data_IF_643932397907
#
_entry.id   IF_643932397907
#
_cell.length_a   1.000
_cell.length_b   1.000
_cell.length_c   1.000
_cell.angle_alpha   90.00
_cell.angle_beta   90.00
_cell.angle_gamma   90.00
#
_symmetry.space_group_name_H-M   'P 1'
#
loop_
_entity.id
_entity.type
_entity.pdbx_description
1 polymer ?
#
# COMPACT_ATOMS: atom_id res chain seq x y z
N UNK A 1 -0.04 -2.62 16.38
CA UNK A 1 0.36 -1.51 15.17
C UNK A 1 1.41 -0.91 15.32
N UNK A 2 2.60 -0.95 14.43
CA UNK A 2 3.66 -0.36 14.23
C UNK A 2 3.54 0.70 12.59
N UNK A 3 3.90 2.22 12.27
CA UNK A 3 3.61 2.56 11.03
C UNK A 3 4.53 3.40 11.12
N UNK A 4 5.43 3.62 10.07
CA UNK A 4 6.28 4.49 9.97
C UNK A 4 6.54 5.49 8.53
N UNK A 5 7.04 6.51 8.41
CA UNK A 5 6.96 6.79 7.47
C UNK A 5 8.04 6.77 6.33
N UNK A 6 7.93 6.14 5.35
CA UNK A 6 9.43 5.78 4.75
C UNK A 6 9.95 6.29 3.53
N UNK A 7 9.35 7.16 2.69
CA UNK A 7 8.95 8.12 2.13
C UNK A 7 10.60 8.44 1.63
N UNK A 8 11.29 8.67 2.86
CA UNK A 8 13.21 9.51 2.46
C UNK A 8 13.45 7.71 2.05
N UNK A 9 13.20 6.89 2.72
CA UNK A 9 14.27 5.33 2.11
C UNK A 9 15.02 4.97 3.50
N UNK A 10 14.64 5.50 5.14
CA UNK A 10 14.91 5.53 5.86
C UNK A 10 13.75 4.46 6.28
N UNK A 11 14.56 3.58 7.20
CA UNK A 11 13.86 2.17 7.82
C UNK A 11 14.33 2.15 8.97
N UNK A 12 13.28 1.93 10.08
CA UNK A 12 13.69 1.67 12.08
C UNK A 12 14.59 0.71 11.53
N UNK A 13 15.26 -0.12 12.75
CA UNK A 13 15.66 -1.02 13.39
C UNK A 13 14.93 -1.62 13.67
N UNK A 14 13.78 -1.81 14.35
CA UNK A 14 12.69 -2.92 14.59
C UNK A 14 11.64 -2.69 13.30
N UNK A 15 11.61 -2.28 12.58
CA UNK A 15 10.71 -2.91 10.93
C UNK A 15 12.07 -3.46 9.99
N UNK A 16 12.82 -3.39 9.77
CA UNK A 16 13.87 -4.32 9.52
C UNK A 16 13.93 -5.63 10.18
N UNK A 17 13.99 -5.75 11.10
CA UNK A 17 14.01 -6.85 12.16
C UNK A 17 12.74 -7.55 12.12
N UNK A 18 11.33 -6.72 11.82
CA UNK A 18 10.24 -7.21 12.02
C UNK A 18 9.86 -8.33 10.28
N UNK A 19 10.62 -7.40 9.28
CA UNK A 19 10.37 -7.99 7.83
C UNK A 19 11.61 -9.21 7.91
N UNK A 20 11.06 -10.15 7.16
CA UNK A 20 11.86 -11.47 7.15
C UNK A 20 12.64 -11.49 5.90
N UNK A 21 12.22 -10.77 5.06
CA UNK A 21 13.20 -10.78 3.71
C UNK A 21 14.09 -9.67 3.53
N UNK A 22 15.29 -9.17 4.74
CA UNK A 22 15.79 -8.52 4.45
C UNK A 22 16.64 -7.59 3.28
N UNK A 23 16.61 -8.28 2.37
CA UNK A 23 17.14 -7.99 0.87
C UNK A 23 16.37 -7.24 0.38
N UNK A 24 15.17 -7.00 0.50
CA UNK A 24 14.63 -5.81 0.51
C UNK A 24 15.04 -5.11 0.53
N UNK A 25 15.51 -4.35 1.29
CA UNK A 25 16.14 -3.07 2.00
C UNK A 25 17.48 -2.85 0.93
N UNK A 26 18.20 -3.54 0.14
CA UNK A 26 19.21 -3.06 -0.61
C UNK A 26 19.06 -2.78 -1.93
N UNK A 27 17.51 -2.48 -2.15
CA UNK A 27 16.45 -2.45 -3.46
C UNK A 27 16.04 -1.48 -3.09
N UNK A 28 15.58 -0.99 -1.71
CA UNK A 28 15.12 0.55 -1.43
C UNK A 28 15.95 1.86 -0.91
N UNK A 29 15.62 2.44 -0.54
CA UNK A 29 16.46 4.32 -0.49
C UNK A 29 15.73 4.92 -1.21
N UNK A 30 16.37 6.41 -0.91
CA UNK A 30 15.94 7.73 -1.13
C UNK A 30 14.79 7.76 -2.82
N UNK A 31 15.18 6.75 -3.78
CA UNK A 31 14.50 6.95 -5.24
C UNK A 31 13.39 6.08 -5.63
N UNK A 32 13.49 5.08 -4.21
CA UNK A 32 12.41 4.20 -4.22
C UNK A 32 12.40 3.74 -3.44
N UNK A 33 11.37 4.33 -2.29
CA UNK A 33 10.32 3.44 -0.55
C UNK A 33 9.01 4.57 -1.06
N UNK A 34 8.29 2.76 -0.41
CA UNK A 34 6.95 3.74 -0.06
C UNK A 34 6.59 4.19 0.92
N UNK A 35 5.72 5.34 0.48
CA UNK A 35 5.61 6.79 1.55
C UNK A 35 5.54 6.04 3.02
N UNK A 36 4.72 5.15 3.33
CA UNK A 36 4.86 4.51 4.53
C UNK A 36 4.94 3.19 4.90
N UNK A 37 5.28 2.63 5.71
CA UNK A 37 5.50 0.63 6.26
C UNK A 37 5.32 0.66 7.44
N UNK A 38 4.53 -0.81 7.63
CA UNK A 38 4.12 -1.10 8.89
C UNK A 38 4.36 -2.25 8.96
N UNK A 39 3.89 -2.98 10.17
CA UNK A 39 3.60 -3.98 10.49
C UNK A 39 2.51 -4.11 11.66
N UNK A 40 1.41 -5.36 11.90
CA UNK A 40 0.78 -5.62 12.82
C UNK A 40 1.46 -6.86 13.31
N UNK A 41 1.27 -7.05 14.68
CA UNK A 41 1.96 -8.37 15.39
C UNK A 41 0.98 -9.42 15.71
N UNK A 42 1.03 -10.27 14.99
CA UNK A 42 0.12 -11.31 14.74
C UNK A 42 -0.17 -12.27 15.99
N UNK A 43 -0.88 -13.03 16.08
CA UNK A 43 -0.87 -14.20 16.72
C UNK A 43 0.56 -15.57 16.32
N UNK A 44 1.04 -15.91 17.46
CA UNK A 44 2.06 -16.75 16.64
C UNK A 44 3.06 -16.41 16.02
N UNK A 45 3.48 -15.19 16.02
CA UNK A 45 4.29 -14.61 15.01
C UNK A 45 4.57 -14.33 13.99
N UNK A 46 3.40 -14.52 13.37
CA UNK A 46 3.52 -13.83 11.93
C UNK A 46 3.15 -13.09 11.75
N UNK A 47 3.70 -11.81 11.67
CA UNK A 47 3.20 -10.42 11.10
C UNK A 47 2.61 -9.90 10.14
N UNK A 48 1.56 -9.17 10.22
CA UNK A 48 0.82 -8.75 8.93
C UNK A 48 1.46 -7.39 8.48
N UNK A 49 2.05 -7.34 7.29
CA UNK A 49 2.83 -6.39 6.83
C UNK A 49 1.65 -5.33 6.08
N UNK A 50 1.51 -3.75 6.43
CA UNK A 50 1.01 -2.46 5.81
C UNK A 50 2.19 -2.10 4.95
N UNK A 51 1.89 -1.39 3.79
CA UNK A 51 2.12 -0.41 2.74
C UNK A 51 1.33 0.33 2.42
N UNK A 52 1.42 1.70 2.72
CA UNK A 52 0.40 2.89 2.20
C UNK A 52 1.77 3.61 1.09
N UNK A 53 0.69 3.75 -0.03
CA UNK A 53 0.96 4.83 -0.90
C UNK A 53 0.39 5.93 -0.38
N UNK A 54 0.61 7.63 -0.67
CA UNK A 54 -0.08 8.92 -1.04
C UNK A 54 0.37 9.64 -1.71
N UNK A 55 -0.92 9.67 -2.97
CA UNK A 55 -1.00 10.84 -3.97
C UNK A 55 -1.71 11.46 -3.69
N UNK A 56 -1.46 13.04 -4.43
CA UNK A 56 -1.59 14.35 -4.43
C UNK A 56 -2.73 14.68 -5.33
N UNK A 57 -3.11 14.15 -6.19
CA UNK A 57 -3.57 14.02 -7.77
C UNK A 57 -4.33 12.68 -7.81
N UNK A 58 -5.59 12.70 -8.84
CA UNK A 58 -6.06 11.36 -9.04
C UNK A 58 -5.51 10.30 -9.32
N UNK A 59 -5.80 9.06 -9.20
CA UNK A 59 -4.73 7.70 -9.42
C UNK A 59 -4.43 7.51 -10.48
N UNK A 60 -2.99 6.80 -10.89
CA UNK A 60 -2.91 6.56 -12.14
C UNK A 60 -2.67 5.26 -12.47
N UNK A 61 -2.39 4.60 -13.39
CA UNK A 61 -2.07 3.50 -13.65
C UNK A 61 -0.79 2.98 -12.63
N UNK A 62 0.43 3.91 -13.16
CA UNK A 62 1.43 3.74 -12.31
C UNK A 62 1.00 3.74 -10.89
N UNK A 63 0.51 4.30 -10.46
CA UNK A 63 0.84 4.55 -8.95
C UNK A 63 -0.27 3.17 -8.07
N UNK A 64 -0.94 2.33 -9.11
CA UNK A 64 -1.17 0.84 -9.00
C UNK A 64 -0.26 0.10 -9.08
N UNK A 65 0.58 0.23 -10.25
CA UNK A 65 1.80 -0.61 -9.98
C UNK A 65 2.74 -0.91 -9.04
N UNK A 66 2.84 0.85 -8.74
CA UNK A 66 3.99 1.44 -7.69
C UNK A 66 3.54 0.45 -5.83
N UNK A 67 2.04 0.72 -5.74
CA UNK A 67 1.68 0.22 -4.58
C UNK A 67 1.36 -1.64 -5.32
N UNK A 68 1.47 -1.77 -6.23
CA UNK A 68 1.81 -3.63 -6.06
C UNK A 68 2.95 -4.19 -5.86
N UNK A 69 3.41 -3.22 -6.64
CA UNK A 69 5.16 -3.62 -6.12
C UNK A 69 5.43 -3.75 -5.01
N UNK A 70 5.47 -2.81 -4.09
CA UNK A 70 6.12 -2.33 -2.85
C UNK A 70 5.08 -3.47 -1.96
N UNK A 71 4.08 -3.61 -2.09
CA UNK A 71 2.96 -4.71 -1.61
C UNK A 71 3.32 -6.25 -1.98
N UNK A 72 3.37 -6.48 -3.19
CA UNK A 72 4.56 -7.97 -3.42
C UNK A 72 5.97 -8.35 -2.75
N UNK A 73 6.62 -6.78 -2.78
CA UNK A 73 8.00 -6.84 -2.12
C UNK A 73 8.09 -6.99 -0.59
N UNK A 74 7.20 -6.39 0.12
CA UNK A 74 7.07 -6.79 1.50
C UNK A 74 6.09 -7.87 2.02
N UNK A 75 5.28 -8.67 0.96
CA UNK A 75 4.28 -9.71 1.03
C UNK A 75 3.84 -8.98 2.16
N UNK A 76 3.08 -7.41 1.95
CA UNK A 76 2.31 -6.96 2.74
C UNK A 76 0.48 -6.71 2.62
N UNK A 77 0.06 -7.66 3.72
CA UNK A 77 -1.28 -8.06 3.79
C UNK A 77 -2.19 -6.82 3.32
N UNK A 78 -1.80 -5.49 3.33
CA UNK A 78 -2.85 -4.55 3.37
C UNK A 78 -1.27 -3.63 2.51
N UNK A 79 -1.94 -3.60 1.08
CA UNK A 79 -1.46 -2.38 0.10
C UNK A 79 -2.43 -1.53 0.06
N UNK A 80 -2.36 -0.65 0.54
CA UNK A 80 -3.19 0.78 0.03
C UNK A 80 -2.55 1.66 -0.63
N UNK A 81 -3.59 2.36 -1.72
CA UNK A 81 -2.92 3.83 -2.73
C UNK A 81 -4.16 5.03 -1.93
N UNK A 82 -4.02 5.37 -1.01
CA UNK A 82 -4.75 6.31 -1.28
C UNK A 82 -4.86 7.94 -1.92
N UNK A 83 -5.68 8.84 -2.33
CA UNK A 83 -5.50 10.24 -3.06
C UNK A 83 -6.83 10.70 -2.55
N UNK A 84 -6.87 11.74 -2.32
CA UNK A 84 -7.82 12.70 -2.37
C UNK A 84 -9.02 12.65 -3.78
N UNK A 85 -8.95 12.44 -4.69
CA UNK A 85 -9.53 12.42 -5.50
C UNK A 85 -10.09 11.14 -5.94
N UNK A 86 -11.65 10.69 -6.18
CA UNK A 86 -11.88 9.37 -6.21
C UNK A 86 -11.38 8.60 -7.27
N UNK A 87 -11.44 7.63 -7.14
CA UNK A 87 -10.62 6.44 -7.93
C UNK A 87 -12.12 6.58 -9.77
N UNK A 88 -10.49 6.86 -10.37
CA UNK A 88 -11.42 7.12 -11.51
C UNK A 88 -12.41 5.91 -12.83
N UNK A 89 -13.29 6.38 -13.09
CA UNK A 89 -14.40 5.32 -13.79
C UNK A 89 -13.48 4.45 -14.57
N UNK A 90 -12.33 5.57 -15.57
CA UNK A 90 -11.17 4.30 -16.55
C UNK A 90 -10.84 3.38 -15.87
N UNK A 91 -10.28 3.40 -14.58
CA UNK A 91 -9.43 2.56 -13.47
C UNK A 91 -10.38 1.34 -12.65
N UNK A 92 -11.34 2.01 -12.77
CA UNK A 92 -12.68 1.17 -12.16
C UNK A 92 -13.02 -0.32 -13.29
N UNK A 93 -13.17 0.02 -14.43
CA UNK A 93 -13.39 -0.35 -16.02
C UNK A 93 -12.24 -1.27 -16.33
N UNK A 94 -11.06 -0.46 -16.02
CA UNK A 94 -10.06 -1.37 -16.05
C UNK A 94 -10.22 -2.72 -15.27
N UNK A 95 -9.96 -2.43 -14.16
CA UNK A 95 -9.93 -3.51 -13.03
C UNK A 95 -10.86 -4.71 -13.74
N UNK A 96 -12.39 -4.42 -13.63
CA UNK A 96 -12.78 -5.45 -13.85
C UNK A 96 -13.27 -6.23 -15.07
N UNK A 97 -12.13 -6.11 -15.86
CA UNK A 97 -11.80 -6.39 -17.37
C UNK A 97 -9.94 -7.43 -17.01
N UNK A 98 -9.43 -6.36 -16.27
CA UNK A 98 -7.83 -7.00 -16.41
C UNK A 98 -7.22 -7.26 -15.15
N UNK A 99 -7.91 -7.14 -13.66
CA UNK A 99 -7.68 -7.21 -12.42
C UNK A 99 -6.63 -6.81 -12.22
N UNK A 100 -6.05 -5.39 -12.91
CA UNK A 100 -5.24 -4.54 -12.32
C UNK A 100 -4.71 -4.30 -10.76
N UNK A 101 -5.62 -4.46 -9.67
CA UNK A 101 -4.86 -4.65 -8.69
C UNK A 101 -4.59 -5.68 -7.58
N UNK A 102 -4.83 -6.93 -8.23
CA UNK A 102 -4.61 -8.13 -8.07
C UNK A 102 -3.33 -8.24 -7.98
N UNK A 103 -2.44 -8.72 -6.69
CA UNK A 103 -0.66 -9.06 -7.01
C UNK A 103 -0.71 -10.12 -7.48
N UNK A 104 0.02 -10.60 -7.71
CA UNK A 104 0.56 -11.68 -8.79
C UNK A 104 1.16 -12.78 -7.16
N UNK A 105 1.91 -12.89 -6.58
CA UNK A 105 2.48 -13.22 -4.75
C UNK A 105 1.95 -13.88 -4.34
N UNK A 106 0.71 -13.12 -4.04
CA UNK A 106 0.07 -13.18 -2.37
C UNK A 106 -1.58 -13.52 -2.01
N UNK A 107 -2.13 -13.27 -3.73
CA UNK A 107 -3.39 -13.39 -3.74
C UNK A 107 -4.16 -12.30 -2.94
N UNK A 108 -3.62 -11.03 -2.27
CA UNK A 108 -4.32 -9.98 -2.16
C UNK A 108 -4.49 -9.18 -3.18
N UNK A 109 -4.76 -7.78 -3.09
CA UNK A 109 -4.92 -6.66 -3.74
C UNK A 109 -4.55 -5.20 -3.34
N UNK A 110 -3.98 -5.16 -4.04
CA UNK A 110 -4.69 -2.99 -3.74
C UNK A 110 -5.50 -2.62 -3.66
N UNK A 111 -5.88 -1.83 -2.23
CA UNK A 111 -7.33 -1.13 -1.90
C UNK A 111 -6.99 0.44 -2.46
N UNK A 112 -7.74 1.00 -3.14
CA UNK A 112 -7.70 2.42 -3.21
C UNK A 112 -8.38 2.75 -1.98
N UNK A 113 -8.19 4.24 -1.33
CA UNK A 113 -9.02 4.96 -0.49
C UNK A 113 -9.01 6.38 -0.61
N UNK A 114 -10.08 7.25 -1.12
CA UNK A 114 -9.92 8.05 -1.18
C UNK A 114 -10.29 8.66 0.52
N UNK A 115 -8.80 9.61 0.36
CA UNK A 115 -8.56 10.47 1.73
C UNK A 115 -9.00 11.95 1.54
N UNK A 116 -9.97 12.41 2.58
CA UNK A 116 -10.88 13.34 2.54
C UNK A 116 -9.57 14.73 3.89
N UNK A 117 -9.25 15.61 3.27
CA UNK A 117 -8.67 16.61 3.54
C UNK A 117 -9.54 17.14 4.58
N UNK A 118 -10.51 17.72 4.32
CA UNK A 118 -11.64 18.04 5.16
C UNK A 118 -11.99 17.56 6.57
N UNK A 119 -12.04 15.97 6.57
CA UNK A 119 -12.19 15.12 8.31
C UNK A 119 -10.56 14.80 8.05
N UNK A 120 -9.44 14.60 7.64
CA UNK A 120 -8.78 14.11 7.64
C UNK A 120 -8.68 12.23 7.79
N UNK A 121 -9.65 12.00 6.99
CA UNK A 121 -9.85 10.56 7.10
C UNK A 121 -10.14 9.60 5.82
N UNK A 122 -9.93 9.01 5.62
CA UNK A 122 -10.84 7.77 4.44
C UNK A 122 -12.22 7.60 4.51
N UNK A 123 -13.08 8.16 3.27
CA UNK A 123 -14.26 8.10 3.18
C UNK A 123 -14.78 6.51 3.47
N UNK A 124 -15.83 6.12 3.85
CA UNK A 124 -16.37 5.05 4.43
C UNK A 124 -16.55 4.11 3.03
N UNK A 125 -17.11 4.91 2.25
CA UNK A 125 -17.65 4.56 0.98
C UNK A 125 -16.61 4.79 0.11
N UNK A 126 -15.21 5.67 0.06
CA UNK A 126 -14.08 6.15 -0.53
C UNK A 126 -13.02 4.78 -1.11
N UNK A 127 -13.45 3.66 -0.68
CA UNK A 127 -12.67 2.70 -0.77
C UNK A 127 -13.21 1.73 -2.50
N UNK A 128 -12.26 1.34 -3.04
CA UNK A 128 -12.14 0.30 -4.53
C UNK A 128 -10.81 -0.82 -4.23
N UNK A 129 -11.59 -1.86 -4.78
CA UNK A 129 -12.60 -2.02 -4.62
C UNK A 129 -13.51 -2.81 -3.70
N UNK A 130 -13.08 -3.33 -2.21
CA UNK A 130 -13.99 -2.76 -1.22
C UNK A 130 -12.93 -2.90 0.17
N UNK A 131 -13.70 -2.18 1.16
CA UNK A 131 -12.73 -2.00 2.76
C UNK A 131 -11.38 -2.76 2.31
N UNK A 132 -10.41 -2.61 2.71
CA UNK A 132 -9.87 -3.66 3.20
C UNK A 132 -10.00 -3.83 5.03
N UNK A 133 -10.64 -3.62 5.52
CA UNK A 133 -11.03 -3.19 7.44
C UNK A 133 -12.27 -4.47 7.39
#
# INVERSE_FOLDING_TARGET
CQLEITADGSFSASLKNAVRHDIIFAFLGKKASPDLVGFMRGQYGIDDYIVVEVKRDAVTLQDIYQAKMYGDLFSARYALLLSPEPVPEEIKRLHGNTFILNRFMSGWQVCIGQWEESSNKVTKDGWFPQSPF
#
